data_IF_059512761411
#
_entry.id   IF_059512761411
#
_cell.length_a   1.000
_cell.length_b   1.000
_cell.length_c   1.000
_cell.angle_alpha   90.00
_cell.angle_beta   90.00
_cell.angle_gamma   90.00
#
_symmetry.space_group_name_H-M   'P 1'
#
loop_
_entity.id
_entity.type
_entity.pdbx_description
1 polymer ?
#
# COMPACT_ATOMS: atom_id res chain seq x y z
N UNK A 1 1.25 12.66 -18.76
CA UNK A 1 1.34 13.40 -17.79
C UNK A 1 0.86 14.76 -18.15
N UNK A 2 1.32 15.41 -19.02
CA UNK A 2 1.05 16.97 -19.52
C UNK A 2 -0.54 17.79 -19.38
N UNK A 3 -1.19 16.70 -19.47
CA UNK A 3 -3.09 17.27 -19.78
C UNK A 3 -3.33 17.72 -18.23
N UNK A 4 -3.01 16.85 -17.56
CA UNK A 4 -3.09 17.53 -16.18
C UNK A 4 -2.57 18.44 -15.03
N UNK A 5 -1.15 18.47 -15.31
CA UNK A 5 -0.82 19.88 -14.94
C UNK A 5 -1.00 20.76 -15.33
N UNK A 6 -1.11 20.96 -16.89
CA UNK A 6 -1.49 21.91 -17.08
C UNK A 6 -3.17 22.83 -16.90
N UNK A 7 -4.01 21.91 -15.78
CA UNK A 7 -4.93 23.18 -15.97
C UNK A 7 -5.95 22.83 -16.88
N UNK A 8 -5.90 21.97 -17.69
CA UNK A 8 -6.80 22.20 -19.35
C UNK A 8 -8.18 21.24 -19.02
N UNK A 9 -8.50 20.45 -18.03
CA UNK A 9 -9.69 20.04 -17.54
C UNK A 9 -9.96 20.80 -16.54
N UNK A 10 -11.20 21.07 -16.65
CA UNK A 10 -12.42 21.82 -15.57
C UNK A 10 -13.00 23.74 -16.01
N UNK A 11 -14.06 23.59 -15.44
CA UNK A 11 -14.71 25.17 -16.24
C UNK A 11 -13.74 25.97 -16.10
N UNK A 12 -13.86 26.99 -16.78
CA UNK A 12 -12.94 27.98 -16.95
C UNK A 12 -12.69 28.47 -16.07
N UNK A 13 -13.57 28.88 -15.22
CA UNK A 13 -13.63 29.69 -13.82
C UNK A 13 -13.27 29.08 -12.17
N UNK A 14 -12.44 28.02 -12.31
CA UNK A 14 -11.91 26.82 -11.53
C UNK A 14 -10.37 26.13 -11.91
N UNK A 15 -9.90 26.62 -13.49
CA UNK A 15 -8.77 25.91 -13.24
C UNK A 15 -7.71 26.69 -12.41
N UNK A 16 -7.16 25.77 -11.74
CA UNK A 16 -5.93 25.48 -10.60
C UNK A 16 -4.90 24.98 -11.70
N UNK A 17 -3.77 25.63 -11.02
CA UNK A 17 -2.40 24.94 -11.45
C UNK A 17 -1.97 23.80 -10.29
N UNK A 18 -1.98 22.66 -11.04
CA UNK A 18 -2.23 21.76 -9.89
C UNK A 18 -0.66 21.39 -9.77
N UNK A 19 0.17 21.05 -8.64
CA UNK A 19 2.19 21.03 -8.93
C UNK A 19 1.75 19.30 -9.37
N UNK A 20 3.17 19.37 -10.40
CA UNK A 20 3.10 18.01 -10.51
C UNK A 20 3.21 16.94 -9.63
N UNK A 21 3.65 16.92 -8.66
CA UNK A 21 3.27 16.05 -8.01
C UNK A 21 1.90 15.72 -7.53
N UNK A 22 0.98 16.47 -7.37
CA UNK A 22 -0.34 16.28 -7.22
C UNK A 22 -0.91 15.56 -8.38
N UNK A 23 -0.69 15.96 -9.88
CA UNK A 23 -1.43 15.46 -11.38
C UNK A 23 -0.40 13.95 -11.06
N UNK A 24 0.28 13.63 -10.50
CA UNK A 24 1.24 12.30 -10.73
C UNK A 24 0.53 11.34 -9.63
N UNK A 25 -0.29 11.92 -8.63
CA UNK A 25 -1.25 10.88 -7.38
C UNK A 25 -2.53 10.96 -8.06
N UNK A 26 -3.02 12.26 -8.28
CA UNK A 26 -4.52 12.16 -9.42
C UNK A 26 -4.21 11.01 -10.33
N UNK A 27 -3.53 10.81 -11.26
CA UNK A 27 -3.23 10.01 -12.12
C UNK A 27 -2.89 8.67 -11.58
N UNK A 28 -1.76 8.40 -10.53
CA UNK A 28 -2.36 6.59 -9.74
C UNK A 28 -3.77 6.97 -9.42
N UNK A 29 -4.58 8.11 -8.83
CA UNK A 29 -5.66 7.24 -8.18
C UNK A 29 -6.89 7.09 -9.44
N UNK A 30 -6.80 8.19 -10.45
CA UNK A 30 -7.35 7.27 -11.67
C UNK A 30 -7.80 6.46 -12.28
N UNK A 31 -6.30 6.34 -12.66
CA UNK A 31 -5.67 4.85 -13.02
C UNK A 31 -6.01 3.39 -12.26
N UNK A 32 -5.82 3.72 -10.92
CA UNK A 32 -5.83 2.83 -10.15
C UNK A 32 -7.58 2.33 -9.87
N UNK A 33 -8.74 3.55 -9.52
CA UNK A 33 -9.97 3.27 -9.43
C UNK A 33 -10.33 2.90 -10.63
N UNK A 34 -9.73 3.03 -11.61
CA UNK A 34 -10.51 2.11 -13.21
C UNK A 34 -9.75 0.63 -12.87
N UNK A 35 -8.61 -0.22 -12.35
CA UNK A 35 -8.09 -1.06 -12.13
C UNK A 35 -9.16 -1.84 -11.24
N UNK A 36 -9.27 -1.10 -9.98
CA UNK A 36 -10.20 -1.74 -9.15
C UNK A 36 -11.07 -2.22 -9.50
N UNK A 37 -12.16 -1.71 -10.48
CA UNK A 37 -13.18 -1.83 -10.95
C UNK A 37 -12.62 -3.33 -11.51
N UNK A 38 -11.90 -3.32 -12.51
CA UNK A 38 -11.60 -4.52 -13.47
C UNK A 38 -11.06 -5.69 -12.78
N UNK A 39 -10.72 -5.64 -11.56
CA UNK A 39 -9.89 -6.81 -10.82
C UNK A 39 -11.28 -7.58 -9.80
N UNK A 40 -12.26 -6.24 -9.26
CA UNK A 40 -13.11 -7.21 -8.65
C UNK A 40 -14.15 -7.93 -9.09
N UNK A 41 -14.03 -8.18 -10.49
CA UNK A 41 -14.64 -9.34 -11.41
C UNK A 41 -13.66 -10.49 -11.40
N UNK A 42 -12.73 -10.19 -10.96
CA UNK A 42 -11.87 -11.68 -11.05
C UNK A 42 -11.42 -12.49 -9.75
N UNK A 43 -11.57 -13.89 -10.02
CA UNK A 43 -11.54 -14.74 -8.73
C UNK A 43 -10.41 -14.27 -7.36
N UNK A 44 -10.88 -15.14 -6.48
CA UNK A 44 -9.93 -14.24 -5.40
C UNK A 44 -8.72 -15.35 -5.20
N UNK A 45 -8.04 -14.65 -4.66
CA UNK A 45 -6.38 -15.83 -4.54
C UNK A 45 -6.99 -16.64 -3.37
N UNK A 46 -6.63 -17.96 -3.49
CA UNK A 46 -6.78 -19.14 -2.79
C UNK A 46 -5.76 -19.04 -1.51
N UNK A 47 -4.97 -18.61 -1.10
CA UNK A 47 -3.72 -19.02 -0.44
C UNK A 47 -3.12 -17.42 -0.20
N UNK A 48 -2.42 -17.11 0.88
CA UNK A 48 -1.54 -15.66 1.40
C UNK A 48 -0.19 -15.98 0.79
N UNK A 49 -0.47 -14.80 0.18
CA UNK A 49 1.19 -14.48 -0.40
C UNK A 49 1.96 -13.47 -0.13
N UNK A 50 3.25 -13.29 0.43
CA UNK A 50 3.85 -12.40 0.70
C UNK A 50 5.03 -12.50 -0.28
N UNK A 51 4.98 -11.02 -0.84
CA UNK A 51 6.47 -10.41 -1.44
C UNK A 51 6.83 -9.20 -0.59
N UNK A 52 8.78 -9.68 -0.95
CA UNK A 52 9.20 -8.51 -0.30
C UNK A 52 10.14 -7.89 -1.20
N UNK A 53 10.50 -6.33 -0.41
CA UNK A 53 11.74 -5.85 -1.72
C UNK A 53 12.06 -4.75 -0.23
N UNK A 54 13.49 -4.80 -0.96
CA UNK A 54 14.37 -3.22 -0.24
C UNK A 54 15.17 -2.64 -1.34
N UNK A 55 14.82 -1.53 -1.28
CA UNK A 55 15.92 -0.49 -1.63
C UNK A 55 15.92 0.51 -1.46
N UNK A 56 16.96 1.60 -1.52
CA UNK A 56 17.19 2.78 -0.69
C UNK A 56 16.69 3.08 0.85
N UNK A 57 17.11 1.85 1.89
CA UNK A 57 16.95 1.74 2.91
C UNK A 57 15.04 1.78 2.95
N UNK A 58 13.99 1.33 2.46
CA UNK A 58 13.10 1.31 2.17
C UNK A 58 12.39 0.06 2.17
N UNK A 59 12.44 -0.72 3.42
CA UNK A 59 11.87 -1.81 3.00
C UNK A 59 10.18 -2.18 2.77
N UNK A 60 9.99 -3.23 2.15
CA UNK A 60 8.70 -3.27 2.11
C UNK A 60 7.81 -4.87 1.82
N UNK A 61 7.06 -5.02 2.87
CA UNK A 61 6.40 -6.59 2.59
C UNK A 61 4.54 -6.18 2.65
N UNK A 62 4.45 -6.93 0.99
CA UNK A 62 3.27 -7.02 1.10
C UNK A 62 2.55 -8.05 0.30
N UNK A 63 1.21 -8.11 1.34
CA UNK A 63 0.64 -9.35 2.40
C UNK A 63 -0.41 -9.27 1.26
N UNK A 64 -0.98 -10.28 0.78
CA UNK A 64 -1.84 -10.53 -0.18
C UNK A 64 -2.98 -11.26 0.62
N UNK A 65 -3.93 -11.23 0.89
CA UNK A 65 -5.07 -12.12 1.55
C UNK A 65 -6.14 -12.46 0.54
N UNK A 66 -6.74 -14.11 0.71
CA UNK A 66 -7.42 -14.34 0.07
C UNK A 66 -9.06 -14.03 0.40
N UNK A 67 -9.38 -12.63 -0.05
CA UNK A 67 -10.39 -11.82 0.31
C UNK A 67 -10.56 -10.58 -0.84
N UNK A 68 -11.50 -10.70 -1.35
CA UNK A 68 -12.24 -9.19 -1.73
C UNK A 68 -11.38 -7.77 -1.69
N UNK A 69 -11.04 -7.62 -3.00
CA UNK A 69 -10.01 -6.30 -2.94
C UNK A 69 -10.98 -5.15 -1.40
N UNK A 70 -10.00 -5.06 -0.61
CA UNK A 70 -9.63 -4.00 0.01
C UNK A 70 -7.99 -3.79 0.58
N UNK A 71 -7.93 -2.44 0.59
CA UNK A 71 -6.42 -2.39 0.95
C UNK A 71 -6.20 -1.57 2.17
N UNK A 72 -4.82 -1.96 2.71
CA UNK A 72 -4.27 -1.07 3.71
C UNK A 72 -2.58 -0.67 3.53
N UNK A 73 -1.92 0.72 3.93
CA UNK A 73 -0.74 0.57 4.03
C UNK A 73 -0.63 1.46 5.32
N UNK A 74 0.22 0.41 5.81
CA UNK A 74 0.98 1.09 7.13
C UNK A 74 2.67 2.15 6.57
N UNK A 75 2.72 3.34 6.60
CA UNK A 75 4.04 4.01 6.60
C UNK A 75 5.14 4.11 7.72
N UNK A 76 5.62 3.45 8.00
CA UNK A 76 6.61 3.57 9.58
C UNK A 76 7.98 4.09 9.21
N UNK A 77 8.28 5.08 9.87
CA UNK A 77 9.38 5.99 10.07
C UNK A 77 10.85 5.36 11.10
N UNK A 78 11.33 5.06 10.97
CA UNK A 78 12.16 4.40 11.88
C UNK A 78 12.69 5.83 12.84
N UNK A 79 13.12 5.90 14.35
CA UNK A 79 13.49 7.13 14.65
C UNK A 79 14.60 7.67 14.24
N UNK A 80 14.97 8.95 14.58
CA UNK A 80 16.38 9.89 14.24
C UNK A 80 16.58 9.78 12.66
N UNK A 81 15.59 9.51 11.76
CA UNK A 81 15.31 10.52 10.66
C UNK A 81 15.21 11.61 10.01
N UNK A 82 15.15 12.25 8.69
CA UNK A 82 15.47 13.41 8.72
C UNK A 82 14.14 14.30 9.06
N UNK A 83 12.85 13.33 9.11
CA UNK A 83 11.29 13.44 9.25
C UNK A 83 10.84 13.34 10.86
N UNK A 84 11.92 12.35 11.87
CA UNK A 84 11.12 12.05 12.84
C UNK A 84 12.72 12.07 13.87
N UNK A 85 13.66 13.93 13.47
CA UNK A 85 15.13 13.97 14.68
C UNK A 85 14.33 14.37 16.05
N UNK A 86 13.67 13.97 16.70
CA UNK A 86 13.03 14.31 17.83
C UNK A 86 12.01 12.95 18.63
N UNK A 87 11.85 11.71 18.27
CA UNK A 87 11.67 10.84 18.55
C UNK A 87 12.11 9.89 18.60
N UNK A 88 11.71 9.04 19.86
CA UNK A 88 12.67 7.97 20.48
C UNK A 88 11.93 6.48 20.40
N UNK A 89 10.43 6.90 19.34
CA UNK A 89 9.69 5.29 19.08
C UNK A 89 9.63 6.17 17.46
N UNK A 90 9.44 4.91 16.57
CA UNK A 90 8.74 4.98 15.18
C UNK A 90 7.38 5.57 15.24
N UNK A 91 7.47 6.22 13.93
CA UNK A 91 6.48 7.34 13.60
C UNK A 91 5.78 6.44 12.89
N UNK A 92 4.36 5.77 12.42
CA UNK A 92 3.72 4.78 12.21
C UNK A 92 2.24 5.60 12.05
N UNK A 93 2.21 5.93 10.11
CA UNK A 93 1.49 6.23 9.73
C UNK A 93 0.36 5.42 9.29
N UNK A 94 -1.06 5.51 9.15
CA UNK A 94 -2.11 4.18 8.79
C UNK A 94 -3.17 4.57 7.87
N UNK A 95 -3.01 3.96 6.94
CA UNK A 95 -4.44 4.14 5.66
C UNK A 95 -4.75 3.38 5.14
N UNK A 96 -6.43 3.13 5.34
CA UNK A 96 -7.51 2.30 4.90
C UNK A 96 -8.22 2.48 3.91
N UNK A 97 -8.54 1.92 2.57
CA UNK A 97 -9.24 1.93 1.82
C UNK A 97 -10.23 0.30 1.79
N UNK A 98 -11.95 0.85 1.90
CA UNK A 98 -12.91 -0.61 1.98
C UNK A 98 -13.30 -0.66 0.44
N UNK A 99 -14.18 -1.79 0.46
CA UNK A 99 -14.36 -2.85 -1.06
C UNK A 99 -14.52 -1.71 -1.37
N UNK A 100 -15.68 -0.29 -1.64
CA UNK A 100 -16.20 0.81 -1.82
C UNK A 100 -15.33 1.66 -2.19
N UNK A 101 -14.28 1.62 -2.07
CA UNK A 101 -13.19 2.91 -1.73
C UNK A 101 -12.80 3.32 -0.96
N UNK A 102 -12.58 4.88 -1.25
CA UNK A 102 -12.06 5.93 -0.38
C UNK A 102 -12.92 6.99 -0.63
N UNK A 103 -13.51 8.27 -0.25
CA UNK A 103 -14.05 9.29 -0.38
C UNK A 103 -13.08 9.98 -0.35
N UNK A 104 -12.34 9.71 0.39
CA UNK A 104 -11.50 11.22 1.12
C UNK A 104 -9.77 10.98 0.70
N UNK A 105 -9.04 11.72 0.82
CA UNK A 105 -7.37 11.72 0.17
C UNK A 105 -6.75 10.94 1.15
N UNK A 106 -6.04 10.35 1.17
CA UNK A 106 -5.13 9.75 2.27
C UNK A 106 -4.46 10.71 2.89
N UNK A 107 -4.31 11.90 3.51
CA UNK A 107 -3.94 12.90 4.23
C UNK A 107 -2.46 12.28 4.30
N UNK A 108 -2.36 11.05 5.47
CA UNK A 108 -1.54 10.74 6.23
C UNK A 108 0.05 10.37 5.49
N UNK A 109 -0.66 9.63 4.54
CA UNK A 109 0.93 9.11 3.54
C UNK A 109 0.74 9.96 2.27
N UNK A 110 -0.32 10.34 2.06
CA UNK A 110 -0.18 11.27 0.53
C UNK A 110 0.21 10.28 -0.63
N UNK A 111 0.63 11.07 -1.24
CA UNK A 111 1.30 10.19 -2.85
C UNK A 111 2.23 8.89 -2.93
N UNK A 112 3.06 8.48 -1.23
CA UNK A 112 3.11 7.29 -1.06
C UNK A 112 2.15 5.91 -1.21
N UNK A 113 1.34 6.18 -0.42
CA UNK A 113 -0.39 5.84 -0.18
C UNK A 113 -0.47 5.24 -1.51
N UNK A 114 -0.96 6.00 -2.84
CA UNK A 114 -1.53 6.17 -3.84
C UNK A 114 -0.19 5.32 -5.08
N UNK A 115 0.82 5.64 -4.85
CA UNK A 115 1.76 5.22 -5.39
C UNK A 115 2.54 3.28 -5.37
N UNK A 116 2.35 3.11 -4.17
CA UNK A 116 1.98 1.51 -3.45
C UNK A 116 1.03 0.89 -3.80
N UNK A 117 -0.14 1.50 -3.62
CA UNK A 117 -1.40 0.73 -4.04
C UNK A 117 -1.37 0.63 -6.21
N UNK A 118 -0.81 1.45 -6.17
CA UNK A 118 -0.89 1.44 -8.06
C UNK A 118 0.01 0.54 -8.40
N UNK A 119 1.19 0.16 -7.47
CA UNK A 119 1.86 -1.10 -7.98
C UNK A 119 1.46 -2.66 -7.87
N UNK A 120 0.88 -2.43 -6.88
CA UNK A 120 -0.09 -3.56 -5.89
C UNK A 120 -1.24 -3.86 -7.00
N UNK A 121 -2.30 -2.97 -7.37
CA UNK A 121 -2.82 -3.07 -8.46
C UNK A 121 -2.02 -3.54 -9.71
N UNK A 122 -1.02 -3.09 -10.29
CA UNK A 122 -0.82 -3.46 -11.59
C UNK A 122 -0.35 -4.80 -11.75
N UNK A 123 0.20 -5.29 -10.36
CA UNK A 123 0.58 -7.04 -10.03
C UNK A 123 -0.45 -7.45 -10.45
N UNK A 124 -1.61 -7.11 -9.18
CA UNK A 124 -3.04 -8.17 -9.22
C UNK A 124 -3.54 -8.18 -10.54
N UNK A 125 -3.77 -7.09 -11.42
CA UNK A 125 -3.96 -6.90 -12.64
C UNK A 125 -3.97 -8.29 -14.03
N UNK A 126 -2.31 -7.94 -13.85
CA UNK A 126 -1.88 -9.20 -14.43
C UNK A 126 -2.02 -10.45 -13.91
N UNK A 127 -2.11 -10.83 -12.84
CA UNK A 127 -2.43 -12.07 -12.43
C UNK A 127 -3.90 -12.37 -12.42
N UNK A 128 -4.87 -12.00 -13.20
CA UNK A 128 -5.98 -11.72 -13.68
C UNK A 128 -6.83 -12.48 -12.07
N UNK A 129 -6.53 -11.82 -11.01
CA UNK A 129 -7.01 -12.04 -9.21
C UNK A 129 -7.30 -11.01 -8.59
N UNK A 130 -8.41 -11.51 -7.85
CA UNK A 130 -8.31 -10.41 -7.13
C UNK A 130 -8.05 -11.12 -5.59
N UNK A 131 -7.88 -9.71 -4.61
CA UNK A 131 -6.71 -10.49 -3.45
C UNK A 131 -7.20 -8.74 -2.64
N UNK A 132 -7.59 -9.23 -1.53
CA UNK A 132 -7.10 -8.12 -0.32
C UNK A 132 -5.48 -7.78 -0.35
N UNK A 133 -5.45 -6.28 -0.13
CA UNK A 133 -3.52 -6.35 -0.13
C UNK A 133 -3.63 -5.30 1.20
N UNK A 134 -2.27 -5.40 2.07
CA UNK A 134 -1.56 -4.96 3.18
C UNK A 134 -0.15 -4.36 2.93
N UNK A 135 0.35 -3.80 2.89
CA UNK A 135 1.64 -3.37 3.32
C UNK A 135 2.36 -2.31 4.12
N UNK A 136 3.02 -2.98 4.35
CA UNK A 136 4.05 -2.50 5.42
C UNK A 136 5.35 -2.25 4.75
N UNK A 137 5.35 -0.48 4.94
CA UNK A 137 6.56 0.53 5.09
C UNK A 137 7.10 0.16 5.31
N UNK A 138 8.70 -0.06 5.77
CA UNK A 138 9.37 0.76 6.92
C UNK A 138 10.83 1.53 6.20
N UNK A 139 10.79 2.30 6.58
CA UNK A 139 11.54 3.53 6.02
C UNK A 139 12.59 3.70 7.17
N UNK A 140 14.20 3.45 7.15
CA UNK A 140 15.18 3.21 7.79
C UNK A 140 16.03 4.32 7.69
N UNK A 141 17.01 4.92 8.63
CA UNK A 141 17.83 6.08 9.11
C UNK A 141 18.35 6.07 7.90
N UNK A 142 19.21 4.97 6.83
CA UNK A 142 19.66 5.70 5.53
C UNK A 142 19.45 5.99 4.91
N UNK A 143 17.99 6.56 4.81
CA UNK A 143 17.26 6.86 3.77
C UNK A 143 17.39 8.50 4.30
N UNK A 144 18.46 8.86 3.30
CA UNK A 144 18.72 10.42 3.05
C UNK A 144 18.18 11.56 2.56
N UNK A 145 17.81 10.82 1.25
CA UNK A 145 17.51 11.48 0.16
C UNK A 145 15.99 11.13 -0.52
N UNK A 146 15.51 12.43 -0.53
CA UNK A 146 13.85 12.17 -0.58
C UNK A 146 13.59 12.48 -2.48
N UNK A 147 13.69 10.90 -2.95
CA UNK A 147 13.32 10.62 -4.21
C UNK A 147 12.06 10.96 -4.99
N UNK A 148 11.18 10.80 -3.95
CA UNK A 148 9.51 11.40 -4.26
C UNK A 148 9.15 9.74 -4.44
N UNK A 149 7.77 9.78 -4.90
CA UNK A 149 6.89 9.01 -5.15
C UNK A 149 7.06 7.50 -5.86
N UNK A 150 7.95 7.77 -6.89
CA UNK A 150 8.68 6.95 -7.74
C UNK A 150 9.28 5.47 -7.55
N UNK A 151 9.80 6.08 -6.23
CA UNK A 151 10.33 4.81 -5.55
C UNK A 151 9.99 3.80 -5.11
N UNK A 152 8.84 4.43 -4.48
CA UNK A 152 7.51 3.77 -3.53
C UNK A 152 6.97 2.76 -5.06
N UNK A 153 6.68 3.57 -5.70
CA UNK A 153 5.72 2.50 -6.89
C UNK A 153 7.22 1.80 -7.48
N UNK A 154 8.63 1.76 -7.89
CA UNK A 154 9.40 0.60 -8.49
C UNK A 154 9.68 -0.64 -7.56
N UNK A 155 9.40 0.24 -6.02
CA UNK A 155 10.19 -0.93 -4.57
C UNK A 155 9.27 -2.09 -4.61
N UNK A 156 7.85 -1.31 -4.99
CA UNK A 156 6.35 -2.31 -4.92
C UNK A 156 6.51 -3.35 -6.25
N UNK A 157 6.69 -2.33 -7.19
CA UNK A 157 6.64 -3.66 -8.38
C UNK A 157 7.81 -4.45 -8.58
N UNK A 158 8.82 -4.18 -8.24
CA UNK A 158 10.19 -4.77 -8.38
C UNK A 158 9.65 -6.24 -7.26
N UNK A 159 8.83 -6.19 -5.89
CA UNK A 159 8.36 -6.80 -4.64
C UNK A 159 7.78 -7.42 -5.40
N UNK A 160 6.30 -7.04 -6.22
CA UNK A 160 5.06 -7.78 -6.70
C UNK A 160 5.49 -8.97 -7.95
N UNK A 161 6.66 -8.29 -8.40
CA UNK A 161 7.55 -8.79 -9.65
C UNK A 161 8.24 -11.06 -9.47
N UNK A 162 8.72 -10.83 -8.16
CA UNK A 162 9.49 -11.77 -7.30
C UNK A 162 8.72 -12.63 -7.07
N UNK A 163 8.87 -13.63 -6.96
CA UNK A 163 8.19 -15.78 -6.65
C UNK A 163 7.31 -15.16 -4.88
N UNK A 164 6.45 -15.29 -4.58
CA UNK A 164 5.98 -15.14 -3.24
C UNK A 164 6.26 -15.77 -2.75
N UNK A 165 6.23 -15.85 -1.20
CA UNK A 165 6.27 -16.91 -0.15
C UNK A 165 4.71 -17.11 -0.31
N UNK A 166 4.30 -18.58 -0.18
CA UNK A 166 2.98 -18.90 -0.29
C UNK A 166 2.91 -19.49 1.40
N UNK A 167 1.12 -18.95 1.84
CA UNK A 167 0.97 -19.65 3.32
C UNK A 167 -0.38 -19.81 3.20
N UNK A 168 -0.11 -20.76 4.47
CA UNK A 168 -2.24 -21.01 4.06
C UNK A 168 -3.04 -20.57 5.06
N UNK A 169 -2.46 -20.14 6.26
CA UNK A 169 -2.74 -19.27 7.32
C UNK A 169 -2.22 -17.90 7.42
N UNK A 170 -3.23 -16.97 8.32
CA UNK A 170 -2.82 -15.51 8.33
C UNK A 170 -1.36 -15.67 9.45
N UNK A 171 -1.55 -16.26 10.49
CA UNK A 171 -0.82 -16.38 11.28
C UNK A 171 1.08 -16.92 10.71
N UNK A 172 0.56 -17.39 10.17
CA UNK A 172 2.58 -18.39 9.45
C UNK A 172 2.63 -17.15 8.85
N UNK A 173 1.71 -16.32 7.89
CA UNK A 173 2.39 -15.13 6.33
C UNK A 173 2.91 -13.86 7.71
N UNK A 174 1.93 -13.52 9.11
CA UNK A 174 2.54 -12.55 9.78
C UNK A 174 3.83 -13.04 10.47
N UNK A 175 3.96 -14.29 10.76
CA UNK A 175 5.01 -14.55 11.61
C UNK A 175 6.29 -14.55 10.36
N UNK A 176 6.17 -14.21 9.01
CA UNK A 176 7.06 -14.77 8.21
C UNK A 176 7.37 -13.32 8.15
N UNK A 177 6.54 -12.58 8.15
CA UNK A 177 6.73 -11.15 7.86
C UNK A 177 7.48 -10.29 8.85
N UNK A 178 6.91 -10.63 10.30
CA UNK A 178 7.77 -10.34 11.63
C UNK A 178 8.94 -10.25 11.60
N UNK A 179 9.55 -11.44 10.90
CA UNK A 179 10.88 -11.54 11.08
C UNK A 179 11.69 -11.07 10.17
N UNK A 180 11.13 -10.13 9.25
CA UNK A 180 11.98 -9.43 8.30
C UNK A 180 11.86 -7.58 8.60
N UNK A 181 10.45 -7.26 9.02
CA UNK A 181 10.63 -6.11 9.82
C UNK A 181 11.44 -5.49 11.10
N UNK A 182 11.63 -4.15 11.43
CA UNK A 182 12.39 -4.08 12.41
C UNK A 182 11.33 -3.53 13.85
N UNK A 183 10.34 -2.59 13.48
CA UNK A 183 9.49 -2.71 14.00
C UNK A 183 8.04 -3.70 14.47
N UNK A 184 8.13 -4.15 15.96
CA UNK A 184 7.30 -5.91 16.40
C UNK A 184 5.89 -5.53 15.51
N UNK A 185 5.98 -6.40 15.29
CA UNK A 185 4.25 -6.62 14.30
C UNK A 185 2.98 -6.15 15.08
N UNK A 186 2.96 -6.56 16.31
CA UNK A 186 2.25 -5.75 17.49
C UNK A 186 1.91 -4.14 17.37
N UNK A 187 2.78 -3.93 16.87
CA UNK A 187 2.25 -2.21 16.36
C UNK A 187 1.42 -1.76 14.77
N UNK A 188 1.31 -2.31 14.37
CA UNK A 188 0.62 -2.92 13.69
C UNK A 188 -0.69 -3.46 13.07
N UNK A 189 -0.34 -4.90 14.50
CA UNK A 189 -2.17 -5.05 14.49
C UNK A 189 -2.74 -4.48 15.44
N UNK A 190 -2.06 -3.67 16.11
CA UNK A 190 -2.73 -2.21 17.21
C UNK A 190 -3.77 -1.44 16.24
N UNK A 191 -3.24 -1.33 15.01
CA UNK A 191 -3.87 -0.22 14.14
C UNK A 191 -4.55 -0.65 12.35
N UNK A 192 -4.40 -2.20 12.72
CA UNK A 192 -5.18 -2.52 11.69
C UNK A 192 -6.45 -2.57 11.10
N UNK A 193 -7.63 -2.25 10.29
CA UNK A 193 -9.07 -2.93 10.30
C UNK A 193 -9.18 -4.00 9.33
N UNK A 194 -8.04 -4.30 8.54
CA UNK A 194 -7.92 -5.60 7.94
C UNK A 194 -7.88 -7.02 8.13
N UNK A 195 -7.10 -6.94 8.92
CA UNK A 195 -6.22 -7.56 9.55
C UNK A 195 -7.15 -8.47 11.26
N UNK A 196 -8.00 -8.08 12.41
CA UNK A 196 -8.57 -7.88 12.81
C UNK A 196 -10.05 -8.16 12.48
N UNK A 197 -10.53 -7.90 10.95
CA UNK A 197 -11.76 -8.44 10.83
C UNK A 197 -11.75 -10.17 10.44
N UNK A 198 -12.05 -10.57 11.43
CA UNK A 198 -12.64 -12.07 11.47
C UNK A 198 -13.35 -12.00 10.19
N UNK A 199 -13.87 -13.59 9.57
CA UNK A 199 -14.92 -13.64 8.94
C UNK A 199 -15.93 -14.44 9.35
N UNK A 200 -17.33 -14.16 9.30
CA UNK A 200 -18.63 -15.06 9.56
C UNK A 200 -18.12 -16.43 9.62
N UNK A 201 -17.56 -16.97 9.10
CA UNK A 201 -17.21 -18.36 8.54
C UNK A 201 -15.78 -18.94 9.68
N UNK A 202 -15.33 -18.00 10.22
CA UNK A 202 -14.30 -18.23 11.62
C UNK A 202 -15.03 -18.30 12.84
N UNK A 203 -16.82 -17.80 12.46
CA UNK A 203 -17.45 -17.82 13.89
C UNK A 203 -18.67 -19.29 14.28
N UNK A 204 -18.34 -19.82 12.55
CA UNK A 204 -19.13 -20.93 12.31
C UNK A 204 -18.76 -22.28 13.15
N UNK A 205 -17.41 -22.30 13.20
CA UNK A 205 -16.16 -23.16 13.11
C UNK A 205 -15.93 -23.14 14.60
N UNK A 206 -16.74 -22.54 15.56
CA UNK A 206 -16.56 -22.77 16.70
C UNK A 206 -17.64 -23.73 17.92
#
# INVERSE_FOLDING_TARGET
TKVLSSGVLGREDRKKLVPTRWSITATDDILGKAMINEIKDYPVINEYRVYSNTYLDNHFEILLLPRKWEYEQFEAWAPNTLWTLAMEKPAINYEYEGYHGRSNYAEQEGGGYYAARFGVLEAIAKLRKQACAVVFREIYEGYIMPVGVWEVRENVRKAMASEPYKYNTLNEALNSISKRLKIPMNEYLTRTRILRQRRLEDFLNV
#
